data_IF_609354480687
#
_entry.id   IF_609354480687
#
_cell.length_a   1.000
_cell.length_b   1.000
_cell.length_c   1.000
_cell.angle_alpha   90.00
_cell.angle_beta   90.00
_cell.angle_gamma   90.00
#
_symmetry.space_group_name_H-M   'P 1'
#
loop_
_entity.id
_entity.type
_entity.pdbx_description
1 polymer ?
#
# COMPACT_ATOMS: atom_id res chain seq x y z
N UNK A 1 23.90 16.03 9.77
CA UNK A 1 23.13 14.67 9.01
C UNK A 1 23.28 15.45 7.94
N UNK A 2 24.25 14.82 6.76
CA UNK A 2 24.09 15.07 5.43
C UNK A 2 23.03 14.41 4.22
N UNK A 3 22.27 15.43 3.75
CA UNK A 3 21.38 14.80 3.10
C UNK A 3 21.60 14.76 1.65
N UNK A 4 20.98 13.66 0.85
CA UNK A 4 20.52 13.78 -0.48
C UNK A 4 19.37 13.81 -0.87
N UNK A 5 19.11 14.73 -1.80
CA UNK A 5 17.72 14.93 -2.44
C UNK A 5 17.60 14.56 -4.24
N UNK A 6 16.89 13.65 -4.24
CA UNK A 6 16.24 13.35 -5.16
C UNK A 6 14.51 13.69 -6.07
N UNK A 7 14.18 14.25 -7.20
CA UNK A 7 13.00 14.18 -7.80
C UNK A 7 12.49 13.48 -8.34
N UNK A 8 11.66 12.69 -8.59
CA UNK A 8 10.64 11.66 -9.69
C UNK A 8 9.07 11.84 -9.82
N UNK A 9 9.07 11.40 -10.49
CA UNK A 9 7.86 11.89 -11.57
C UNK A 9 6.80 11.03 -11.26
N UNK A 10 5.53 10.87 -11.39
CA UNK A 10 4.26 10.42 -11.03
C UNK A 10 4.63 8.48 -11.23
N UNK A 11 4.85 8.23 -12.30
CA UNK A 11 5.59 7.16 -12.84
C UNK A 11 7.01 6.72 -12.46
N UNK A 12 7.32 7.40 -11.30
CA UNK A 12 8.64 6.91 -10.38
C UNK A 12 9.99 6.71 -10.75
N UNK A 13 10.04 7.51 -12.11
CA UNK A 13 11.20 7.75 -12.90
C UNK A 13 12.26 9.17 -12.27
N UNK A 14 13.35 9.34 -12.30
CA UNK A 14 13.88 9.97 -11.72
C UNK A 14 14.19 11.06 -12.68
N UNK A 15 13.66 12.34 -12.32
CA UNK A 15 13.76 13.74 -12.96
C UNK A 15 14.80 14.50 -12.52
N UNK A 16 15.48 16.00 -13.13
CA UNK A 16 15.91 16.87 -13.35
C UNK A 16 15.03 18.29 -12.32
N UNK A 17 15.83 19.02 -11.43
CA UNK A 17 14.95 20.01 -10.59
C UNK A 17 14.35 21.29 -12.22
N UNK A 18 15.04 21.01 -12.80
CA UNK A 18 14.31 22.04 -14.34
C UNK A 18 12.97 21.14 -15.01
N UNK A 19 12.81 19.21 -14.85
CA UNK A 19 12.03 18.98 -15.47
C UNK A 19 10.89 18.69 -14.55
N UNK A 20 10.96 18.78 -13.28
CA UNK A 20 10.11 18.79 -12.29
C UNK A 20 9.15 20.26 -12.19
N UNK A 21 9.44 21.29 -12.76
CA UNK A 21 9.01 22.55 -12.99
C UNK A 21 8.24 22.45 -14.26
N UNK A 22 8.02 21.49 -14.87
CA UNK A 22 6.72 21.04 -15.87
C UNK A 22 6.01 19.88 -15.71
N UNK A 23 6.12 19.80 -14.20
CA UNK A 23 5.29 18.70 -13.92
C UNK A 23 4.10 18.74 -13.43
N UNK A 24 2.82 18.52 -13.56
CA UNK A 24 1.85 18.86 -12.58
C UNK A 24 1.65 18.03 -11.56
N UNK A 25 2.28 16.54 -11.52
CA UNK A 25 2.64 15.88 -10.04
C UNK A 25 3.96 15.66 -10.08
N UNK A 26 4.66 15.51 -8.95
CA UNK A 26 6.07 14.82 -8.77
C UNK A 26 6.20 14.48 -7.28
N UNK A 27 7.16 13.42 -6.71
CA UNK A 27 7.40 14.01 -6.08
C UNK A 27 8.94 14.16 -5.24
N UNK A 28 9.31 14.66 -4.04
CA UNK A 28 10.81 14.97 -3.74
C UNK A 28 11.26 13.95 -2.30
N UNK A 29 12.05 13.12 -2.71
CA UNK A 29 12.83 11.93 -1.88
C UNK A 29 13.59 13.24 -1.04
N UNK A 30 13.59 12.61 0.01
CA UNK A 30 15.26 12.90 0.82
C UNK A 30 15.77 12.14 1.57
N UNK A 31 17.31 11.34 1.01
CA UNK A 31 17.71 10.31 1.84
C UNK A 31 18.64 11.00 2.68
N UNK A 32 19.13 9.91 3.70
CA UNK A 32 20.10 10.52 4.33
C UNK A 32 20.96 9.78 3.82
N UNK A 33 22.32 10.60 3.80
CA UNK A 33 23.51 10.46 2.84
C UNK A 33 24.61 9.45 3.06
N UNK A 34 24.46 9.17 4.69
CA UNK A 34 25.53 8.24 5.27
C UNK A 34 24.85 6.54 5.14
N UNK A 35 23.85 6.17 5.36
CA UNK A 35 23.17 5.36 5.46
C UNK A 35 21.92 5.07 3.80
N UNK A 36 22.14 5.99 2.84
CA UNK A 36 21.25 5.93 1.78
C UNK A 36 19.84 5.55 1.99
N UNK A 37 19.29 5.32 3.09
CA UNK A 37 17.96 5.24 3.66
C UNK A 37 16.49 6.92 3.13
N UNK A 38 15.79 6.37 2.81
CA UNK A 38 14.85 7.46 2.13
C UNK A 38 14.09 7.56 3.90
N UNK A 39 14.07 9.25 4.43
CA UNK A 39 13.61 9.64 5.42
C UNK A 39 12.58 10.30 5.35
N UNK A 40 12.46 11.45 3.68
CA UNK A 40 10.97 11.67 3.31
C UNK A 40 10.60 11.83 2.02
N UNK A 41 9.30 11.59 1.88
CA UNK A 41 8.54 11.83 0.56
C UNK A 41 8.03 12.98 0.66
N UNK A 42 7.77 13.81 -0.32
CA UNK A 42 6.88 14.77 -0.49
C UNK A 42 6.54 14.56 -2.00
N UNK A 43 4.89 14.45 -1.35
CA UNK A 43 4.14 14.70 -2.93
C UNK A 43 3.87 16.10 -3.53
N UNK A 44 4.44 16.59 -4.30
CA UNK A 44 4.12 17.61 -4.75
C UNK A 44 2.66 17.33 -6.08
N UNK A 45 1.33 18.24 -5.85
CA UNK A 45 0.40 18.84 -6.87
C UNK A 45 0.50 19.71 -7.47
N UNK A 46 -0.47 19.98 -8.51
CA UNK A 46 -0.31 21.79 -9.05
C UNK A 46 1.57 22.26 -8.93
N UNK A 47 2.00 21.24 -9.33
CA UNK A 47 3.33 22.26 -9.33
C UNK A 47 4.36 22.26 -7.86
N UNK A 48 4.01 23.18 -7.43
CA UNK A 48 4.58 23.40 -6.12
C UNK A 48 3.75 23.34 -4.39
N UNK A 49 2.47 22.97 -4.78
CA UNK A 49 1.39 22.82 -3.60
C UNK A 49 1.46 20.97 -2.87
N UNK A 50 2.23 21.28 -1.81
CA UNK A 50 2.39 19.75 -1.23
C UNK A 50 1.12 19.25 -0.58
N UNK A 51 0.86 18.41 -1.30
CA UNK A 51 -0.68 17.51 -0.86
C UNK A 51 -0.15 16.88 0.40
N UNK A 52 0.82 15.44 0.42
CA UNK A 52 0.84 14.82 1.52
C UNK A 52 2.86 14.83 1.56
N UNK A 53 3.23 14.80 2.64
CA UNK A 53 4.32 14.12 3.12
C UNK A 53 4.32 12.66 3.63
N UNK A 54 5.22 11.86 3.53
CA UNK A 54 6.06 10.52 4.54
C UNK A 54 6.72 10.78 4.92
N UNK A 55 7.12 10.59 6.41
CA UNK A 55 8.80 10.62 6.82
C UNK A 55 8.60 8.96 7.22
N UNK A 56 10.14 8.80 7.28
CA UNK A 56 10.13 7.07 7.45
C UNK A 56 11.22 7.12 8.70
N UNK A 57 10.55 6.80 9.97
CA UNK A 57 11.32 7.21 11.25
C UNK A 57 12.59 5.76 11.16
N UNK A 58 13.64 6.29 11.68
CA UNK A 58 14.97 4.96 12.21
C UNK A 58 14.37 4.43 13.42
N UNK A 59 14.97 3.46 14.02
CA UNK A 59 14.16 2.54 14.81
C UNK A 59 14.77 3.37 16.41
N UNK A 60 15.46 4.07 16.29
CA UNK A 60 16.06 5.01 17.39
C UNK A 60 15.79 6.48 17.60
N UNK A 61 14.74 6.74 16.54
CA UNK A 61 14.13 8.12 16.76
C UNK A 61 12.61 7.84 17.40
N UNK A 62 12.26 8.76 18.38
CA UNK A 62 11.29 9.33 19.06
C UNK A 62 9.97 10.11 17.72
N UNK A 63 8.54 9.69 17.88
CA UNK A 63 7.75 10.07 17.68
C UNK A 63 7.52 11.94 17.84
N UNK A 64 7.67 12.17 18.91
CA UNK A 64 7.13 13.47 19.58
C UNK A 64 8.41 14.37 19.14
N UNK A 65 9.65 13.83 19.04
CA UNK A 65 10.58 14.58 18.36
C UNK A 65 10.77 14.79 16.74
N UNK A 66 10.00 13.89 16.05
CA UNK A 66 9.87 13.67 14.60
C UNK A 66 8.86 14.88 14.60
N UNK A 67 7.39 14.94 15.25
CA UNK A 67 6.60 15.96 14.43
C UNK A 67 7.07 16.88 15.14
N UNK A 68 8.02 17.28 15.55
CA UNK A 68 8.35 18.86 16.24
C UNK A 68 9.27 19.13 14.98
N UNK A 69 9.64 18.44 14.05
CA UNK A 69 10.31 19.29 13.09
C UNK A 69 9.85 19.17 11.73
N UNK A 70 8.54 18.87 11.23
CA UNK A 70 7.92 18.41 10.14
C UNK A 70 6.74 20.31 10.15
N UNK A 71 6.76 20.47 8.83
CA UNK A 71 5.31 21.14 8.99
C UNK A 71 4.37 20.79 9.40
N UNK A 72 3.79 21.20 10.37
CA UNK A 72 2.48 20.71 10.83
C UNK A 72 1.33 21.22 9.58
N UNK A 73 1.35 21.92 8.90
CA UNK A 73 0.50 22.36 7.83
C UNK A 73 -0.17 21.71 6.82
N UNK A 74 0.95 20.36 6.62
CA UNK A 74 0.74 19.51 5.46
C UNK A 74 0.07 18.46 6.44
N UNK A 75 -0.16 17.59 5.85
CA UNK A 75 -0.90 16.38 6.04
C UNK A 75 0.48 14.83 6.07
N UNK A 76 0.98 14.28 7.37
CA UNK A 76 1.80 13.59 7.35
C UNK A 76 1.67 12.37 7.29
N UNK A 77 1.37 11.06 6.63
CA UNK A 77 2.50 9.87 7.47
C UNK A 77 3.84 9.35 8.17
N UNK A 78 3.84 9.24 9.03
CA UNK A 78 4.59 8.66 9.80
C UNK A 78 5.22 7.48 9.95
N UNK A 79 5.54 6.86 9.29
CA UNK A 79 6.17 5.17 9.45
C UNK A 79 7.45 5.04 10.48
N UNK A 80 6.75 4.04 11.55
CA UNK A 80 7.53 3.74 12.16
C UNK A 80 7.40 2.54 12.85
N UNK A 81 8.43 1.79 13.58
CA UNK A 81 8.04 0.06 14.03
C UNK A 81 8.54 -0.69 12.51
N UNK A 82 9.33 -0.52 11.83
CA UNK A 82 9.46 -1.49 10.87
C UNK A 82 9.95 -2.53 11.01
N UNK A 83 9.17 -3.58 10.80
CA UNK A 83 9.47 -5.34 10.79
C UNK A 83 9.75 -5.48 9.24
N UNK A 84 10.12 -6.62 9.40
CA UNK A 84 10.84 -7.46 8.78
C UNK A 84 9.94 -9.24 8.86
N UNK A 85 8.72 -9.70 7.89
CA UNK A 85 7.87 -10.67 8.32
C UNK A 85 8.10 -11.13 7.47
N UNK A 86 8.97 -12.57 6.83
CA UNK A 86 8.72 -13.60 5.79
C UNK A 86 8.91 -12.46 4.35
N UNK A 87 9.85 -11.99 4.62
CA UNK A 87 10.31 -10.93 3.86
C UNK A 87 9.40 -9.45 3.16
N UNK A 88 8.61 -9.78 3.75
CA UNK A 88 7.91 -8.42 3.84
C UNK A 88 8.15 -6.95 4.70
N UNK A 89 7.88 -6.03 4.27
CA UNK A 89 7.93 -5.25 5.17
C UNK A 89 6.76 -4.73 6.01
N UNK A 90 7.22 -4.34 7.63
CA UNK A 90 5.92 -4.24 8.25
C UNK A 90 6.06 -2.99 8.28
N UNK A 91 4.72 -1.88 8.65
CA UNK A 91 5.34 -0.97 8.94
C UNK A 91 4.02 0.32 9.88
N UNK A 92 4.07 0.44 10.98
CA UNK A 92 2.82 1.36 12.04
C UNK A 92 3.24 2.52 11.30
N UNK A 93 2.14 2.70 10.78
CA UNK A 93 1.75 4.30 10.19
C UNK A 93 0.80 5.18 10.78
N UNK A 94 1.15 6.31 11.44
CA UNK A 94 0.60 7.02 11.76
C UNK A 94 0.01 8.26 11.08
N UNK A 95 -0.65 9.22 11.05
CA UNK A 95 -1.06 10.20 10.42
C UNK A 95 -1.36 11.84 11.67
N UNK A 96 -0.06 12.88 10.74
CA UNK A 96 -0.47 14.18 11.57
C UNK A 96 -0.17 14.94 10.69
N UNK A 97 -1.21 16.21 11.61
CA UNK A 97 -1.74 17.21 10.97
C UNK A 97 -2.17 18.27 11.63
N UNK A 98 -2.06 19.50 11.33
CA UNK A 98 -2.42 20.89 12.42
C UNK A 98 -2.20 20.66 13.82
N UNK A 99 -0.93 20.25 13.73
CA UNK A 99 -0.30 19.98 14.91
C UNK A 99 -0.53 18.41 16.00
N UNK A 100 -1.73 17.79 15.24
CA UNK A 100 -2.28 16.70 16.49
C UNK A 100 -1.38 15.22 15.38
N UNK A 101 -1.35 14.22 16.11
CA UNK A 101 -1.00 12.78 15.62
C UNK A 101 -2.39 12.09 16.04
N UNK A 102 -2.69 11.72 15.04
CA UNK A 102 -3.79 10.62 15.14
C UNK A 102 -3.31 9.46 16.15
N UNK A 103 -4.67 9.13 17.19
CA UNK A 103 -5.01 7.92 18.22
C UNK A 103 -4.97 6.77 17.53
N UNK A 104 -4.71 6.96 16.23
CA UNK A 104 -4.97 5.28 15.40
C UNK A 104 -4.28 5.62 14.50
N UNK A 105 -3.68 4.52 14.00
CA UNK A 105 -2.73 3.99 13.27
C UNK A 105 -3.14 2.82 12.19
N UNK A 106 -2.40 2.94 11.24
CA UNK A 106 -2.06 1.39 10.20
C UNK A 106 -0.61 0.47 10.48
N UNK A 107 -1.20 -0.62 10.61
CA UNK A 107 -0.04 -1.68 9.91
C UNK A 107 0.08 -1.70 7.87
N UNK A 108 0.77 -1.31 7.19
CA UNK A 108 0.81 -1.69 6.21
C UNK A 108 2.01 -2.40 5.63
N UNK A 109 1.33 -3.29 4.77
CA UNK A 109 2.39 -4.36 4.62
C UNK A 109 2.86 -3.90 2.94
N UNK A 110 4.37 -4.45 2.79
CA UNK A 110 4.64 -4.04 1.63
C UNK A 110 5.79 -5.57 1.18
N UNK A 111 5.70 -5.37 -0.11
CA UNK A 111 6.63 -6.64 -0.52
C UNK A 111 7.81 -6.10 -0.99
N UNK A 112 8.87 -7.33 -1.77
CA UNK A 112 9.90 -6.72 -2.12
C UNK A 112 10.56 -5.58 -2.74
N UNK A 113 9.32 -5.40 -3.64
CA UNK A 113 9.69 -4.78 -4.48
C UNK A 113 8.55 -3.37 -4.05
N UNK A 114 8.79 -3.02 -2.65
CA UNK A 114 7.88 -1.96 -2.11
C UNK A 114 6.51 -1.58 -2.94
N UNK A 115 6.11 -2.68 -3.38
CA UNK A 115 4.56 -2.36 -3.69
C UNK A 115 3.07 -2.78 -2.08
N UNK A 116 2.33 -1.90 -2.00
CA UNK A 116 2.10 -2.12 -1.15
C UNK A 116 0.44 -3.08 -1.54
N UNK A 117 0.64 -4.34 -0.47
CA UNK A 117 -0.34 -5.41 -0.79
C UNK A 117 -1.12 -5.69 0.79
N UNK A 118 -0.82 -5.12 1.52
CA UNK A 118 -2.29 -5.52 2.81
C UNK A 118 -1.97 -4.32 3.66
N UNK A 119 -2.95 -3.89 4.52
CA UNK A 119 -3.25 -2.89 5.23
C UNK A 119 -4.44 -3.43 6.26
N UNK A 120 -4.07 -2.58 7.38
CA UNK A 120 -5.14 -2.28 8.57
C UNK A 120 -5.46 -1.30 9.54
N UNK A 121 -6.35 -0.80 9.80
CA UNK A 121 -6.16 -0.04 11.31
C UNK A 121 -6.63 -0.15 12.67
N UNK A 122 -5.62 0.48 13.35
CA UNK A 122 -5.70 -0.25 14.59
C UNK A 122 -5.86 0.97 15.96
N UNK A 123 -6.42 0.85 17.04
CA UNK A 123 -6.37 1.95 17.81
C UNK A 123 -4.72 2.07 18.76
N UNK A 124 -4.67 2.69 19.78
CA UNK A 124 -3.79 2.90 20.93
C UNK A 124 -3.20 1.29 21.75
N UNK A 125 -4.85 0.53 21.61
CA UNK A 125 -4.67 -0.68 21.82
C UNK A 125 -4.29 -1.93 21.40
N UNK A 126 -3.80 -2.08 20.34
CA UNK A 126 -3.42 -2.33 19.01
C UNK A 126 -4.97 -3.41 18.94
N UNK A 127 -6.18 -2.59 18.95
CA UNK A 127 -7.25 -3.07 18.47
C UNK A 127 -7.73 -2.94 17.41
N UNK A 128 -8.10 -3.70 16.29
CA UNK A 128 -8.71 -3.64 15.38
C UNK A 128 -10.14 -2.22 14.76
N UNK A 129 -9.31 -1.06 14.60
CA UNK A 129 -10.54 0.12 14.51
C UNK A 129 -11.07 0.44 13.09
N UNK A 130 -9.99 -0.18 11.84
CA UNK A 130 -11.15 -0.25 10.72
C UNK A 130 -10.58 -1.26 10.04
N UNK A 131 -11.61 -1.57 8.85
CA UNK A 131 -11.31 -2.98 7.34
C UNK A 131 -9.98 -3.03 7.61
N UNK A 132 -9.93 -4.56 7.33
CA UNK A 132 -8.52 -4.58 6.19
C UNK A 132 -8.61 -5.18 4.75
N UNK A 133 -7.76 -4.51 4.44
CA UNK A 133 -7.47 -5.32 3.17
C UNK A 133 -6.05 -5.63 2.61
N UNK A 134 -6.38 -6.87 1.20
CA UNK A 134 -5.32 -7.47 1.03
C UNK A 134 -5.41 -7.57 -0.97
N UNK A 135 -4.07 -6.89 -1.52
CA UNK A 135 -4.03 -6.88 -3.25
C UNK A 135 -3.47 -8.25 -3.48
N UNK A 136 -4.15 -8.72 -4.33
CA UNK A 136 -3.50 -9.87 -5.29
C UNK A 136 -3.37 -9.14 -6.64
N UNK A 137 -1.87 -9.06 -6.84
CA UNK A 137 -1.36 -8.94 -7.81
C UNK A 137 -1.73 -10.04 -8.98
N UNK A 138 -2.51 -9.44 -10.38
CA UNK A 138 -2.67 -10.37 -11.17
C UNK A 138 -1.17 -9.93 -12.31
N UNK A 139 -0.72 -8.55 -12.41
CA UNK A 139 0.31 -8.06 -13.44
C UNK A 139 1.16 -9.58 -14.02
N UNK A 140 0.75 -9.56 -15.52
CA UNK A 140 1.49 -10.45 -16.27
C UNK A 140 1.43 -12.02 -16.10
N UNK A 141 0.27 -12.49 -15.72
CA UNK A 141 -0.55 -13.46 -15.50
C UNK A 141 -1.43 -14.34 -16.22
N UNK A 142 -1.14 -15.50 -16.70
CA UNK A 142 -2.15 -15.49 -17.83
C UNK A 142 -3.51 -16.26 -17.49
N UNK A 143 -4.63 -15.48 -17.96
CA UNK A 143 -5.89 -15.59 -17.90
C UNK A 143 -6.18 -17.35 -18.41
N UNK A 144 -6.50 -18.35 -17.78
CA UNK A 144 -6.82 -19.42 -18.20
C UNK A 144 -8.38 -19.73 -17.95
N UNK A 145 -9.14 -20.05 -18.91
CA UNK A 145 -10.30 -20.41 -19.08
C UNK A 145 -10.43 -21.75 -18.06
N UNK A 146 -12.19 -22.05 -18.12
CA UNK A 146 -12.85 -23.42 -17.35
C UNK A 146 -12.13 -25.03 -18.19
N UNK A 147 -11.86 -24.79 -19.29
CA UNK A 147 -10.75 -25.49 -20.31
C UNK A 147 -9.32 -25.64 -19.93
N UNK A 148 -8.89 -24.81 -19.48
CA UNK A 148 -7.39 -24.83 -19.25
C UNK A 148 -6.68 -24.04 -19.94
N UNK A 149 -7.29 -23.34 -20.97
CA UNK A 149 -6.43 -22.49 -22.14
C UNK A 149 -6.43 -21.46 -22.12
N UNK A 150 -5.13 -21.16 -22.14
CA UNK A 150 -4.66 -19.69 -22.50
C UNK A 150 -5.59 -18.46 -23.05
N UNK A 151 -6.33 -17.79 -22.89
CA UNK A 151 -6.69 -17.09 -23.63
C UNK A 151 -6.50 -15.41 -23.16
N UNK A 152 -5.89 -15.24 -23.05
CA UNK A 152 -4.88 -14.02 -22.79
C UNK A 152 -3.78 -13.77 -21.88
N UNK A 153 -3.54 -12.62 -21.01
CA UNK A 153 -2.44 -11.95 -19.96
C UNK A 153 -3.47 -10.72 -19.36
N UNK A 154 -3.23 -10.82 -18.19
CA UNK A 154 -3.69 -9.49 -16.88
C UNK A 154 -2.33 -9.09 -17.58
N UNK A 155 -3.37 -7.15 -17.51
CA UNK A 155 -1.67 -6.10 -17.96
C UNK A 155 -1.26 -5.78 -16.45
N UNK A 156 -0.22 -5.34 -16.66
CA UNK A 156 0.52 -4.73 -15.24
C UNK A 156 -0.20 -3.49 -14.82
N UNK A 157 -0.13 -4.00 -13.54
CA UNK A 157 -1.14 -3.28 -12.36
C UNK A 157 -2.42 -3.77 -12.26
N UNK A 158 -3.04 -4.93 -13.27
CA UNK A 158 -4.06 -5.57 -12.59
C UNK A 158 -4.22 -5.90 -11.20
N UNK A 159 -5.06 -5.69 -10.59
CA UNK A 159 -5.03 -5.97 -8.97
C UNK A 159 -6.61 -6.72 -8.45
N UNK A 160 -6.65 -7.16 -7.75
CA UNK A 160 -7.92 -7.93 -7.07
C UNK A 160 -7.82 -7.55 -5.46
N UNK A 161 -8.84 -6.89 -5.40
CA UNK A 161 -8.68 -6.24 -3.84
C UNK A 161 -9.45 -6.60 -3.41
N UNK A 162 -9.00 -7.80 -1.41
CA UNK A 162 -9.75 -8.13 -0.31
C UNK A 162 -10.23 -7.42 0.52
N UNK A 163 -11.73 -6.83 0.85
CA UNK A 163 -11.71 -5.91 1.77
C UNK A 163 -12.02 -6.19 2.71
N UNK A 164 -12.52 -6.42 4.04
CA UNK A 164 -12.65 -6.89 5.24
C UNK A 164 -13.08 -5.75 6.22
N UNK A 165 -14.37 -5.16 6.61
CA UNK A 165 -15.01 -4.22 7.15
C UNK A 165 -14.84 -4.94 8.80
N UNK A 166 -14.42 -4.06 9.76
CA UNK A 166 -14.67 -4.31 11.04
C UNK A 166 -16.36 -5.08 11.48
N UNK A 167 -16.76 -4.91 10.90
CA UNK A 167 -18.07 -5.17 11.16
C UNK A 167 -18.42 -6.83 10.65
N UNK A 168 -17.64 -7.10 10.33
CA UNK A 168 -17.58 -8.60 9.32
C UNK A 168 -18.11 -8.38 8.00
N UNK A 169 -18.11 -7.13 7.48
CA UNK A 169 -18.40 -6.72 5.80
C UNK A 169 -17.52 -7.56 5.37
N UNK A 170 -17.59 -7.89 3.83
CA UNK A 170 -16.65 -8.21 2.67
C UNK A 170 -16.90 -7.56 1.39
N UNK A 171 -15.64 -7.54 1.07
CA UNK A 171 -15.94 -6.90 -0.59
C UNK A 171 -14.75 -7.32 -0.83
N UNK A 172 -15.08 -7.72 -2.64
CA UNK A 172 -13.84 -7.73 -3.27
C UNK A 172 -14.19 -7.42 -4.73
N UNK A 173 -12.83 -6.33 -5.40
CA UNK A 173 -13.35 -5.72 -6.34
C UNK A 173 -12.00 -5.71 -7.35
N UNK A 174 -11.69 -5.46 -8.09
CA UNK A 174 -10.82 -5.36 -9.33
C UNK A 174 -10.68 -4.39 -9.89
N UNK A 175 -9.53 -3.86 -10.07
CA UNK A 175 -8.75 -2.74 -11.01
C UNK A 175 -9.67 -2.50 -12.09
N UNK A 176 -9.84 -3.76 -12.80
CA UNK A 176 -10.69 -3.56 -14.52
C UNK A 176 -11.77 -4.70 -14.22
N UNK A 177 -12.65 -3.82 -15.17
CA UNK A 177 -13.82 -4.31 -15.32
C UNK A 177 -14.08 -5.30 -15.76
N UNK A 178 -12.86 -6.40 -16.48
CA UNK A 178 -12.55 -6.95 -17.78
C UNK A 178 -12.35 -8.22 -16.78
N UNK A 179 -11.90 -8.05 -15.54
CA UNK A 179 -11.43 -8.97 -14.29
C UNK A 179 -13.09 -9.71 -14.20
N UNK A 180 -13.97 -8.46 -13.56
CA UNK A 180 -15.06 -8.80 -13.46
C UNK A 180 -15.98 -7.38 -13.18
N UNK A 181 -16.92 -7.69 -13.51
CA UNK A 181 -17.50 -6.24 -13.88
C UNK A 181 -18.55 -5.09 -12.97
N UNK A 182 -18.38 -5.98 -11.69
CA UNK A 182 -18.91 -5.40 -10.27
C UNK A 182 -18.10 -5.81 -9.23
N UNK A 183 -18.31 -4.88 -8.25
CA UNK A 183 -17.59 -6.22 -6.98
C UNK A 183 -18.45 -6.90 -6.21
N UNK A 184 -17.96 -8.14 -5.77
CA UNK A 184 -18.73 -8.96 -4.53
C UNK A 184 -18.53 -8.28 -3.39
N UNK A 185 -19.91 -8.61 -2.74
CA UNK A 185 -20.71 -7.65 -1.25
C UNK A 185 -20.26 -8.57 -0.13
N UNK A 186 -20.53 -10.10 -0.49
CA UNK A 186 -20.18 -11.14 0.03
C UNK A 186 -19.21 -12.49 -0.05
N UNK A 187 -18.79 -12.78 0.26
CA UNK A 187 -18.07 -13.99 0.37
C UNK A 187 -18.39 -15.48 -0.47
N UNK A 188 -19.74 -15.52 0.02
CA UNK A 188 -20.29 -16.52 -0.75
C UNK A 188 -20.57 -16.34 -2.73
N UNK A 189 -20.83 -14.86 -2.43
CA UNK A 189 -20.84 -14.48 -3.54
C UNK A 189 -20.01 -14.71 -4.92
N UNK A 190 -18.60 -14.72 -4.38
CA UNK A 190 -17.65 -14.63 -4.56
C UNK A 190 -17.19 -15.94 -5.20
N UNK A 191 -17.27 -16.73 -3.81
CA UNK A 191 -16.99 -17.88 -3.95
C UNK A 191 -17.80 -18.99 -5.08
N UNK A 192 -19.05 -18.43 -4.90
CA UNK A 192 -19.83 -19.22 -6.17
C UNK A 192 -19.72 -18.66 -7.76
N UNK A 193 -19.32 -17.42 -7.80
CA UNK A 193 -18.93 -17.38 -9.41
C UNK A 193 -17.73 -17.04 -9.96
N UNK A 194 -16.33 -17.42 -8.80
CA UNK A 194 -14.86 -17.92 -8.41
C UNK A 194 -14.10 -19.13 -8.62
N UNK A 195 -15.31 -20.02 -8.11
CA UNK A 195 -14.75 -21.57 -7.78
C UNK A 195 -14.61 -21.94 -9.14
N UNK A 196 -14.54 -21.53 -10.12
CA UNK A 196 -13.80 -22.11 -11.16
C UNK A 196 -12.91 -21.04 -12.27
N UNK A 197 -13.07 -19.72 -11.51
CA UNK A 197 -12.97 -18.62 -12.31
C UNK A 197 -11.20 -18.43 -12.42
N UNK A 198 -10.82 -17.18 -13.27
CA UNK A 198 -9.41 -16.68 -13.40
C UNK A 198 -8.52 -16.34 -12.39
N UNK A 199 -9.61 -15.97 -11.31
CA UNK A 199 -8.81 -15.47 -9.86
C UNK A 199 -8.46 -16.69 -8.87
N UNK A 200 -9.19 -17.30 -8.68
CA UNK A 200 -9.36 -18.15 -8.11
C UNK A 200 -8.28 -19.38 -8.73
N UNK A 201 -8.22 -19.76 -10.10
CA UNK A 201 -7.57 -20.91 -10.70
C UNK A 201 -6.00 -20.48 -9.97
N UNK A 202 -5.85 -18.93 -10.16
CA UNK A 202 -4.53 -18.50 -10.42
C UNK A 202 -3.37 -18.82 -8.44
N UNK A 203 -4.70 -18.94 -7.53
CA UNK A 203 -4.20 -19.17 -6.12
C UNK A 203 -3.60 -20.97 -5.57
N UNK A 204 -2.99 -20.49 -5.10
CA UNK A 204 -2.23 -21.91 -4.03
C UNK A 204 -3.50 -22.09 -3.17
N UNK A 205 -3.08 -23.18 -2.60
CA UNK A 205 -4.31 -23.92 -1.18
C UNK A 205 -4.04 -22.26 -0.19
N UNK A 206 -2.47 -21.96 -0.10
CA UNK A 206 -2.46 -21.29 0.75
C UNK A 206 -2.82 -19.84 0.67
N UNK A 207 -2.42 -19.46 -0.72
CA UNK A 207 -3.40 -18.13 -0.93
C UNK A 207 -4.57 -17.93 -0.81
N UNK A 208 -5.42 -18.81 -0.92
CA UNK A 208 -6.83 -18.96 -1.08
C UNK A 208 -6.85 -18.75 0.86
N UNK A 209 -6.27 -19.68 1.18
CA UNK A 209 -6.65 -19.53 2.79
C UNK A 209 -6.44 -17.84 3.33
N UNK A 210 -5.04 -17.39 2.70
CA UNK A 210 -4.53 -16.00 2.95
C UNK A 210 -5.61 -15.11 2.44
N UNK A 211 -6.35 -14.84 1.29
CA UNK A 211 -6.98 -13.65 0.46
C UNK A 211 -8.21 -13.58 0.94
N UNK A 212 -8.54 -15.35 1.40
CA UNK A 212 -10.30 -15.39 1.95
C UNK A 212 -10.51 -15.02 3.18
N UNK A 213 -9.37 -14.88 4.15
CA UNK A 213 -9.50 -14.50 5.74
C UNK A 213 -9.25 -13.50 6.23
N UNK A 214 -9.77 -12.72 6.69
CA UNK A 214 -9.41 -11.56 7.36
C UNK A 214 -8.09 -11.12 7.97
N UNK A 215 -7.40 -12.45 8.59
CA UNK A 215 -6.42 -12.58 8.80
C UNK A 215 -5.47 -13.40 8.61
N UNK A 216 -4.05 -13.98 8.47
CA UNK A 216 -3.24 -13.24 9.17
C UNK A 216 -3.22 -11.67 8.06
N UNK A 217 -2.68 -10.71 8.42
CA UNK A 217 -2.42 -9.24 7.73
C UNK A 217 -1.20 -9.78 7.10
N UNK A 218 0.03 -10.39 7.67
CA UNK A 218 1.58 -10.56 6.84
C UNK A 218 1.00 -11.64 6.03
N UNK A 219 1.47 -12.11 4.10
CA UNK A 219 1.50 -13.28 4.21
C UNK A 219 1.95 -14.54 4.44
N UNK A 220 2.01 -15.81 4.11
CA UNK A 220 2.98 -16.97 5.13
C UNK A 220 3.66 -16.92 3.93
N UNK A 221 4.28 -16.73 2.70
CA UNK A 221 4.37 -17.12 1.55
C UNK A 221 5.30 -15.99 0.63
#
# INVERSE_FOLDING_TARGET
MSTKVEYRNSLGSIVTEQQKNNLSEHFKLTYDLDTNKLKTKLHYFDKNVINEGVYYMDPNEDITNVITQINPSHRWGIMSDLQVINGYKVWRRNYFQNGELSDVYSKEVFNTNVDYVAGMGYDNNDQPTRGSYKKFDLSNKNMIDEDGDVVGVFEDGDIVTFGYGSDGSFTVRSSNTDIFFKPYITLQSFLESQQNGFVMNLMTQEMKEYYLNFQPLVPPF
#
